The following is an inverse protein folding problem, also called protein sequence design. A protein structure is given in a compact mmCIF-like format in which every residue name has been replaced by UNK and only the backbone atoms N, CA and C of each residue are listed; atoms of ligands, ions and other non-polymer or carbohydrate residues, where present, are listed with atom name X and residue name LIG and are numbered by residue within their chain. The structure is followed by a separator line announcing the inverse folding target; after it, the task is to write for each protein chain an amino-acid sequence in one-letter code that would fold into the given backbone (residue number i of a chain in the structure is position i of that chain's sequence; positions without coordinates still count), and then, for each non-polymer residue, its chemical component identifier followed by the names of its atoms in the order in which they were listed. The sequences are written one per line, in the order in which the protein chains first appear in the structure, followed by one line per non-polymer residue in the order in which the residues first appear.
data_IF_220016493665
#
_entry.id   IF_220016493665
#
_cell.length_a   1.000
_cell.length_b   1.000
_cell.length_c   1.000
_cell.angle_alpha   90.00
_cell.angle_beta   90.00
_cell.angle_gamma   90.00
#
_symmetry.space_group_name_H-M   'P 1'
#
loop_
_entity.id
_entity.type
_entity.pdbx_description
1 polymer ?
#
# COMPACT_ATOMS: atom_id res chain seq x y z
N UNK A 1 25.23 27.18 4.61
CA UNK A 1 24.62 25.78 4.81
C UNK A 1 23.48 25.71 3.85
N UNK A 2 22.41 24.63 3.48
CA UNK A 2 21.54 24.50 3.02
C UNK A 2 21.45 22.95 3.30
N UNK A 3 19.93 22.73 3.46
CA UNK A 3 19.18 21.17 3.56
C UNK A 3 19.32 21.04 1.74
N UNK A 4 19.97 19.58 1.71
CA UNK A 4 19.74 19.00 0.46
C UNK A 4 18.20 17.78 0.77
N UNK A 5 17.78 17.90 -0.48
CA UNK A 5 16.10 16.86 -0.63
C UNK A 5 16.83 16.00 -1.93
N UNK A 6 16.36 14.56 -1.74
CA UNK A 6 16.12 13.80 -3.00
C UNK A 6 14.86 13.14 -2.69
N UNK A 7 14.31 13.08 -4.15
CA UNK A 7 13.22 11.97 -4.64
C UNK A 7 13.56 10.87 -5.43
N UNK A 8 12.54 9.98 -5.22
CA UNK A 8 12.50 8.89 -6.57
C UNK A 8 11.04 8.78 -6.70
N UNK A 9 10.48 8.36 -7.95
CA UNK A 9 11.17 8.71 -9.03
C UNK A 9 11.50 10.19 -9.62
N UNK A 10 12.69 9.87 -10.15
CA UNK A 10 12.84 11.79 -10.84
C UNK A 10 11.72 11.81 -11.81
N UNK A 11 11.59 13.07 -12.01
CA UNK A 11 10.90 13.59 -12.58
C UNK A 11 11.28 15.28 -12.86
N UNK A 12 12.08 15.57 -14.06
CA UNK A 12 12.38 16.57 -14.87
C UNK A 12 10.96 17.81 -14.65
N UNK A 13 10.24 17.70 -15.12
CA UNK A 13 9.28 18.40 -15.33
C UNK A 13 8.42 19.12 -13.73
N UNK A 14 9.05 18.18 -12.78
CA UNK A 14 8.57 18.44 -11.53
C UNK A 14 10.01 19.62 -10.87
N UNK A 15 9.31 20.57 -10.66
CA UNK A 15 10.54 21.70 -10.15
C UNK A 15 10.07 22.19 -8.59
N UNK A 16 8.77 21.80 -8.65
CA UNK A 16 8.38 22.34 -6.80
C UNK A 16 8.66 21.33 -5.86
N UNK A 17 9.43 21.55 -5.18
CA UNK A 17 9.59 20.02 -4.30
C UNK A 17 8.46 19.51 -3.26
N UNK A 18 7.51 21.05 -3.03
CA UNK A 18 6.33 20.78 -1.97
C UNK A 18 5.22 20.32 -2.64
N UNK A 19 5.50 20.22 -4.20
CA UNK A 19 4.09 19.73 -4.92
C UNK A 19 4.13 18.38 -6.17
N UNK A 20 5.38 17.77 -5.40
CA UNK A 20 5.38 16.59 -6.33
C UNK A 20 4.62 15.23 -6.13
N UNK A 21 3.89 15.45 -7.63
CA UNK A 21 2.89 14.55 -8.32
C UNK A 21 3.58 13.08 -7.34
N UNK A 22 2.67 12.68 -6.77
CA UNK A 22 2.62 10.81 -6.49
C UNK A 22 1.23 10.15 -7.18
N UNK A 23 0.91 9.52 -8.07
CA UNK A 23 -0.84 9.38 -8.38
C UNK A 23 0.28 7.83 -8.29
N UNK A 24 -0.93 6.91 -7.74
CA UNK A 24 -1.11 5.35 -7.65
C UNK A 24 -1.67 5.02 -8.27
N UNK A 25 -1.29 3.64 -9.04
CA UNK A 25 -2.06 3.11 -9.81
C UNK A 25 -1.79 1.88 -9.46
N UNK A 26 -2.97 1.33 -8.51
CA UNK A 26 -3.28 0.05 -7.79
C UNK A 26 -2.82 -0.89 -9.14
N UNK A 27 -1.73 -1.90 -8.64
CA UNK A 27 -1.12 -3.54 -9.19
C UNK A 27 -0.19 -2.84 -10.32
N UNK A 28 0.53 -1.78 -10.17
CA UNK A 28 1.68 -1.25 -10.74
C UNK A 28 2.21 0.09 -9.72
N UNK A 29 3.19 -0.79 -9.13
CA UNK A 29 3.23 -0.03 -7.86
C UNK A 29 4.67 0.76 -8.18
N UNK A 30 4.76 1.71 -8.33
CA UNK A 30 6.02 2.71 -9.13
C UNK A 30 6.24 3.35 -6.77
N UNK A 31 7.34 3.05 -6.97
CA UNK A 31 7.73 3.24 -5.36
C UNK A 31 8.28 4.57 -4.93
N UNK A 32 7.71 5.36 -4.24
CA UNK A 32 7.74 6.86 -4.39
C UNK A 32 8.38 6.98 -2.99
N UNK A 33 9.79 7.38 -3.06
CA UNK A 33 10.66 7.70 -2.04
C UNK A 33 11.24 9.21 -1.43
N UNK A 34 11.25 9.76 -0.39
CA UNK A 34 12.01 10.96 -0.76
C UNK A 34 13.42 10.50 0.96
N UNK A 35 13.85 11.98 0.51
CA UNK A 35 15.30 12.02 2.05
C UNK A 35 15.84 13.48 2.12
N UNK A 36 15.94 13.90 3.22
CA UNK A 36 16.50 14.68 3.30
C UNK A 36 17.93 14.76 4.05
N UNK A 37 19.28 15.32 4.03
CA UNK A 37 20.70 15.48 4.13
C UNK A 37 20.12 15.52 5.75
N UNK A 38 20.91 14.28 6.08
CA UNK A 38 21.30 14.63 8.06
C UNK A 38 22.57 15.51 7.99
N UNK A 39 22.76 16.21 7.42
CA UNK A 39 23.76 17.47 7.64
C UNK A 39 24.17 18.47 6.65
N UNK A 40 23.85 19.54 7.18
CA UNK A 40 23.64 20.84 6.08
C UNK A 40 25.15 20.73 5.36
N UNK A 41 24.93 20.96 3.87
CA UNK A 41 25.82 20.92 3.20
C UNK A 41 26.34 22.54 2.75
N UNK A 42 27.78 22.32 2.66
CA UNK A 42 27.86 24.55 2.10
C UNK A 42 28.98 24.13 1.27
N UNK A 43 30.15 24.47 1.12
CA UNK A 43 31.07 24.92 0.14
C UNK A 43 32.58 24.46 0.89
N UNK A 44 32.67 23.98 1.75
CA UNK A 44 33.04 23.54 2.81
C UNK A 44 32.75 21.99 2.80
N UNK A 45 31.64 21.55 3.32
CA UNK A 45 31.64 20.17 3.84
C UNK A 45 30.27 20.08 2.35
N UNK A 46 31.11 18.93 0.90
CA UNK A 46 30.30 18.98 0.07
C UNK A 46 29.47 17.79 -0.09
N UNK A 47 29.78 16.52 0.93
CA UNK A 47 29.37 15.42 1.24
C UNK A 47 27.53 15.47 2.01
N UNK A 48 26.82 15.35 1.01
CA UNK A 48 25.38 14.61 1.64
C UNK A 48 25.36 13.21 2.10
N UNK A 49 24.61 13.10 2.89
CA UNK A 49 23.90 11.77 3.89
C UNK A 49 22.26 12.10 3.62
N UNK A 50 21.95 11.26 2.30
CA UNK A 50 20.44 11.52 2.53
C UNK A 50 20.07 10.20 2.65
N UNK A 51 19.30 9.60 4.17
CA UNK A 51 18.80 8.60 4.04
C UNK A 51 17.28 8.30 3.48
N UNK A 52 16.80 7.64 2.23
CA UNK A 52 15.75 7.58 1.89
C UNK A 52 14.33 6.63 2.87
N UNK A 53 13.42 7.07 2.40
CA UNK A 53 12.50 7.00 3.41
C UNK A 53 11.07 6.59 2.26
N UNK A 54 10.12 5.41 2.20
CA UNK A 54 9.20 5.00 1.53
C UNK A 54 8.39 6.17 1.69
N UNK A 55 7.24 6.67 0.76
CA UNK A 55 6.36 8.01 1.09
C UNK A 55 5.08 6.54 1.08
N UNK A 56 4.97 6.05 0.86
CA UNK A 56 3.65 4.98 0.40
C UNK A 56 3.10 4.41 1.25
N UNK A 57 2.43 3.54 1.80
CA UNK A 57 2.34 2.60 2.40
C UNK A 57 1.78 1.53 1.80
N UNK A 58 2.28 0.17 1.73
CA UNK A 58 1.82 -1.47 1.16
C UNK A 58 0.64 -2.33 1.58
N UNK A 59 -0.33 -2.23 1.06
CA UNK A 59 -1.15 -2.83 1.13
C UNK A 59 -1.28 -4.28 0.50
N UNK A 60 -1.30 -4.93 1.37
CA UNK A 60 -1.06 -6.71 1.03
C UNK A 60 -2.37 -7.92 1.37
N UNK A 61 -3.08 -8.54 0.40
CA UNK A 61 -3.47 -9.50 0.55
C UNK A 61 -3.04 -11.01 0.18
N UNK A 62 -2.72 -11.66 1.43
CA UNK A 62 -2.00 -12.96 1.22
C UNK A 62 -3.08 -14.18 1.35
N UNK A 63 -3.17 -14.82 0.18
CA UNK A 63 -3.93 -15.99 0.10
C UNK A 63 -2.89 -16.94 0.30
N UNK A 64 -3.62 -18.59 1.19
CA UNK A 64 -3.15 -19.48 1.36
C UNK A 64 -4.55 -20.44 1.40
N UNK A 65 -4.16 -21.75 0.83
CA UNK A 65 -4.86 -22.71 0.30
C UNK A 65 -4.65 -23.54 1.79
N UNK A 66 -6.13 -24.03 1.93
CA UNK A 66 -5.54 -25.14 3.28
C UNK A 66 -6.09 -26.51 2.31
N UNK A 67 -5.06 -27.87 2.56
CA UNK A 67 -5.32 -29.09 1.94
C UNK A 67 -6.55 -29.53 1.76
N UNK A 68 -7.88 -29.19 2.92
CA UNK A 68 -8.81 -29.60 2.57
C UNK A 68 -10.14 -28.24 1.69
N UNK A 69 -9.38 -27.47 1.05
CA UNK A 69 -9.92 -27.30 0.09
C UNK A 69 -9.38 -27.63 -1.45
N UNK A 70 -10.77 -27.67 -1.89
CA UNK A 70 -10.55 -28.67 -3.18
C UNK A 70 -10.69 -27.61 -4.80
N UNK A 71 -10.35 -26.27 -4.25
CA UNK A 71 -10.72 -25.24 -6.11
C UNK A 71 -9.21 -25.30 -5.70
N UNK A 72 -8.70 -24.31 -6.69
CA UNK A 72 -7.38 -23.39 -7.02
C UNK A 72 -7.13 -22.63 -5.95
N UNK A 73 -8.11 -21.79 -5.45
CA UNK A 73 -7.78 -20.29 -4.55
C UNK A 73 -7.24 -19.39 -5.74
N UNK A 74 -7.96 -19.09 -6.81
CA UNK A 74 -7.87 -17.92 -8.01
C UNK A 74 -8.55 -16.84 -6.94
N UNK A 75 -7.42 -15.71 -6.70
CA UNK A 75 -8.05 -14.56 -6.51
C UNK A 75 -7.87 -13.57 -7.90
N UNK A 76 -9.34 -13.30 -8.08
CA UNK A 76 -10.02 -12.63 -9.31
C UNK A 76 -10.01 -10.88 -9.40
N UNK A 77 -10.34 -10.80 -7.48
CA UNK A 77 -10.83 -9.70 -7.59
C UNK A 77 -10.24 -9.43 -6.01
N UNK A 78 -9.81 -8.19 -5.85
CA UNK A 78 -9.34 -7.56 -4.12
C UNK A 78 -9.90 -6.39 -4.78
N UNK A 79 -10.80 -5.60 -3.33
CA UNK A 79 -11.38 -4.07 -3.65
C UNK A 79 -11.23 -3.86 -2.17
N UNK A 80 -10.73 -2.48 -1.76
CA UNK A 80 -11.13 -1.84 -0.35
C UNK A 80 -12.10 -0.94 -0.66
N UNK A 81 -13.64 -1.33 0.71
CA UNK A 81 -14.52 -0.56 0.24
C UNK A 81 -14.41 0.85 1.44
N UNK A 82 -14.99 1.88 1.22
CA UNK A 82 -15.30 2.45 2.58
C UNK A 82 -16.90 2.79 2.66
N UNK A 83 -17.18 3.36 3.71
CA UNK A 83 -18.72 3.25 3.79
C UNK A 83 -18.79 5.26 3.29
N UNK A 84 -17.66 6.24 3.09
CA UNK A 84 -17.72 7.18 2.50
C UNK A 84 -16.17 7.49 1.85
N UNK A 85 -15.96 8.48 0.85
CA UNK A 85 -14.91 8.85 0.09
C UNK A 85 -13.46 9.11 0.80
N UNK A 86 -12.55 7.73 1.24
CA UNK A 86 -11.92 7.66 1.65
C UNK A 86 -10.13 7.22 0.71
N UNK A 87 -10.41 7.24 -0.94
CA UNK A 87 -9.72 6.89 -2.04
C UNK A 87 -9.01 7.83 -2.67
N UNK A 88 -8.10 7.68 -3.51
CA UNK A 88 -7.48 8.67 -4.51
C UNK A 88 -6.30 7.89 -5.35
N UNK A 89 -6.50 8.14 -6.32
CA UNK A 89 -5.19 7.75 -7.64
C UNK A 89 -4.32 9.10 -7.16
N UNK A 90 -4.30 9.95 -7.22
CA UNK A 90 -3.77 11.54 -7.06
C UNK A 90 -3.58 11.99 -5.81
N UNK A 91 -2.30 12.28 -5.57
CA UNK A 91 -1.72 12.72 -4.50
C UNK A 91 -0.63 13.59 -4.72
N UNK A 92 -0.22 14.37 -3.54
CA UNK A 92 1.15 15.42 -3.93
C UNK A 92 1.67 15.00 -2.57
N UNK A 93 3.13 14.93 -2.62
CA UNK A 93 4.00 14.38 -1.57
C UNK A 93 5.15 16.46 -1.65
N UNK A 94 4.89 16.38 -0.04
CA UNK A 94 5.76 17.95 0.36
C UNK A 94 7.26 17.44 0.81
N UNK A 95 8.72 17.52 0.48
CA UNK A 95 9.53 17.25 0.99
C UNK A 95 9.89 18.10 2.07
N UNK A 96 9.23 19.42 2.10
CA UNK A 96 9.56 20.25 3.26
C UNK A 96 8.84 19.80 4.72
N UNK A 97 7.59 18.94 4.08
CA UNK A 97 7.08 18.29 5.29
C UNK A 97 7.34 17.24 5.39
N UNK A 98 8.61 16.61 5.34
CA UNK A 98 8.89 15.27 5.58
C UNK A 98 8.38 14.17 5.01
N UNK A 99 8.25 14.20 3.67
CA UNK A 99 7.55 13.79 2.50
C UNK A 99 6.41 13.48 2.54
N UNK A 100 5.47 14.53 3.47
CA UNK A 100 3.96 13.84 3.90
C UNK A 100 3.24 13.77 2.47
N UNK A 101 2.31 13.23 2.51
CA UNK A 101 1.66 13.26 1.34
C UNK A 101 0.15 13.69 1.39
N UNK A 102 -0.56 14.68 0.61
CA UNK A 102 -1.45 15.13 0.90
C UNK A 102 -2.64 14.36 -0.63
N UNK A 103 -3.85 14.27 0.00
CA UNK A 103 -4.38 13.91 -1.23
C UNK A 103 -5.81 14.08 -1.20
N UNK A 104 -7.02 14.34 -2.16
CA UNK A 104 -8.45 14.89 -1.88
C UNK A 104 -8.85 13.26 -2.45
N UNK A 105 -9.98 12.43 -1.15
CA UNK A 105 -10.83 11.46 -1.10
C UNK A 105 -11.63 11.95 -1.99
N UNK A 106 -12.17 11.24 -3.32
CA UNK A 106 -12.91 11.02 -4.64
C UNK A 106 -13.29 9.66 -4.89
N UNK A 107 -13.30 8.83 -3.90
CA UNK A 107 -13.77 7.11 -4.55
C UNK A 107 -14.20 6.61 -2.48
N UNK A 108 -15.14 6.01 -3.06
CA UNK A 108 -15.00 5.18 -1.74
C UNK A 108 -14.65 3.52 -1.83
N UNK A 109 -14.13 3.23 -2.89
CA UNK A 109 -13.54 2.40 -3.95
C UNK A 109 -11.82 2.04 -3.89
N UNK A 110 -11.33 1.38 -3.88
CA UNK A 110 -10.05 1.04 -4.68
C UNK A 110 -9.72 -0.31 -4.88
N UNK A 111 -9.80 -0.34 -6.14
CA UNK A 111 -9.80 -1.99 -6.91
C UNK A 111 -8.59 -2.43 -7.40
N UNK A 112 -7.98 -3.64 -7.15
CA UNK A 112 -6.89 -3.90 -8.33
C UNK A 112 -7.19 -5.97 -8.37
N UNK A 113 -7.09 -5.78 -9.78
CA UNK A 113 -7.31 -6.86 -10.40
C UNK A 113 -5.99 -8.06 -10.64
N UNK A 114 -5.63 -8.70 -9.52
CA UNK A 114 -4.45 -10.00 -9.61
C UNK A 114 -4.35 -10.69 -10.67
N UNK A 115 -4.43 -9.95 -12.22
CA UNK A 115 -4.76 -11.28 -13.05
C UNK A 115 -3.69 -12.29 -13.33
N UNK A 116 -3.58 -13.09 -11.81
CA UNK A 116 -2.47 -13.74 -11.90
C UNK A 116 -3.40 -15.35 -10.86
N UNK A 117 -3.32 -16.04 -12.70
CA UNK A 117 -4.12 -17.14 -12.68
C UNK A 117 -2.99 -18.06 -12.02
N UNK A 118 -2.27 -17.43 -10.79
CA UNK A 118 -1.72 -18.33 -10.23
C UNK A 118 -2.49 -19.30 -8.84
N UNK A 119 -2.85 -20.81 -8.86
CA UNK A 119 -3.26 -20.55 -7.78
C UNK A 119 -2.45 -21.00 -6.24
N UNK A 120 -3.09 -20.59 -5.49
CA UNK A 120 -2.46 -20.32 -4.20
C UNK A 120 -2.25 -21.94 -3.68
N UNK A 121 -2.40 -22.95 -4.70
CA UNK A 121 -2.16 -24.92 -4.34
C UNK A 121 -0.77 -24.90 -3.77
N UNK A 122 -0.69 -26.14 -3.05
CA UNK A 122 0.50 -26.75 -2.35
C UNK A 122 1.15 -26.05 -1.13
N UNK A 123 0.11 -25.04 -0.46
CA UNK A 123 0.79 -24.61 1.07
C UNK A 123 1.86 -23.69 0.93
N UNK A 124 2.03 -22.58 -0.35
CA UNK A 124 2.85 -21.76 -0.14
C UNK A 124 1.98 -20.17 -0.54
N UNK A 125 1.73 -19.44 0.27
CA UNK A 125 1.23 -18.17 0.60
C UNK A 125 1.39 -17.67 -0.83
N UNK A 126 0.92 -16.68 -1.49
CA UNK A 126 0.45 -15.66 -2.59
C UNK A 126 0.63 -14.71 -2.16
N UNK A 127 1.22 -13.61 -2.63
CA UNK A 127 1.16 -12.06 -1.86
C UNK A 127 0.47 -11.40 -3.05
N UNK A 128 -0.37 -10.97 -2.89
CA UNK A 128 -0.81 -9.72 -4.29
C UNK A 128 -1.11 -7.76 -3.22
N UNK A 129 -0.04 -7.30 -3.49
CA UNK A 129 0.67 -6.01 -3.38
C UNK A 129 -0.05 -5.28 -4.03
N UNK A 130 -0.49 -4.02 -3.04
CA UNK A 130 -0.95 -2.25 -4.01
C UNK A 130 -0.63 -1.32 -3.02
N UNK A 131 -0.13 -0.34 -3.83
CA UNK A 131 0.35 1.30 -3.07
C UNK A 131 -0.93 1.78 -2.59
N UNK A 132 -0.80 2.21 -1.26
CA UNK A 132 -1.61 3.20 -1.17
C UNK A 132 -1.60 4.37 -0.06
N UNK A 133 -1.69 5.45 -0.32
CA UNK A 133 -1.64 6.71 0.98
C UNK A 133 -1.80 5.92 2.56
N UNK A 134 -0.92 6.82 2.79
CA UNK A 134 -0.91 6.70 4.55
C UNK A 134 -2.15 7.51 4.59
N UNK A 135 -3.33 6.54 5.76
CA UNK A 135 -4.21 6.93 6.25
C UNK A 135 -4.73 6.67 7.34
N UNK A 136 -5.30 7.12 8.62
CA UNK A 136 -5.87 6.88 9.48
C UNK A 136 -7.60 6.32 8.88
N UNK A 137 -7.93 5.01 9.30
CA UNK A 137 -8.90 4.35 10.06
C UNK A 137 -9.86 4.18 10.92
N UNK A 138 -11.23 4.01 11.30
CA UNK A 138 -11.99 4.05 12.23
C UNK A 138 -12.38 2.70 12.02
N UNK A 139 -12.36 1.66 13.35
CA UNK A 139 -13.32 0.17 12.97
C UNK A 139 -13.80 0.17 11.97
N UNK A 140 -14.32 -0.89 11.08
CA UNK A 140 -15.22 -0.68 9.82
C UNK A 140 -15.03 0.44 9.24
N UNK A 141 -14.76 1.22 8.97
CA UNK A 141 -15.09 2.54 8.10
C UNK A 141 -14.43 1.89 6.54
N UNK A 142 -13.35 1.04 6.53
CA UNK A 142 -13.21 0.40 5.27
C UNK A 142 -13.42 -1.21 5.70
N UNK A 143 -13.49 -1.90 4.82
CA UNK A 143 -13.45 -3.24 4.21
C UNK A 143 -12.59 -3.89 3.04
N UNK A 144 -11.96 -5.06 3.32
CA UNK A 144 -11.76 -5.94 2.08
C UNK A 144 -12.30 -6.61 1.63
N UNK A 145 -12.83 -6.46 0.30
CA UNK A 145 -13.70 -7.12 -0.28
C UNK A 145 -12.76 -8.28 -1.31
N UNK A 146 -12.61 -9.73 -1.35
CA UNK A 146 -11.66 -9.96 -2.15
C UNK A 146 -12.95 -11.00 -3.23
N UNK A 147 -12.48 -11.90 -4.53
CA UNK A 147 -13.41 -12.66 -5.29
C UNK A 147 -12.47 -13.53 -5.26
N UNK A 148 -12.34 -15.13 -4.39
CA UNK A 148 -12.02 -15.89 -4.92
C UNK A 148 -13.11 -17.18 -5.12
N UNK A 149 -12.19 -18.03 -6.40
CA UNK A 149 -13.10 -18.68 -7.38
C UNK A 149 -14.70 -19.09 -7.55
N UNK A 150 -14.91 -17.43 -7.71
CA UNK A 150 -16.18 -16.37 -7.92
C UNK A 150 -16.52 -16.86 -6.80
N UNK A 151 -16.52 -16.82 -5.91
CA UNK A 151 -17.02 -16.28 -4.10
C UNK A 151 -16.46 -14.80 -3.75
N UNK A 152 -17.15 -14.29 -3.15
CA UNK A 152 -17.16 -13.47 -2.32
C UNK A 152 -16.95 -13.44 -0.75
N UNK A 153 -15.76 -12.90 -0.62
CA UNK A 153 -15.44 -12.47 0.85
C UNK A 153 -15.23 -11.54 1.56
N UNK A 154 -16.17 -10.79 2.43
CA UNK A 154 -15.70 -9.73 2.95
C UNK A 154 -14.80 -9.40 4.24
N UNK A 155 -14.42 -8.55 5.00
CA UNK A 155 -13.49 -8.59 6.34
C UNK A 155 -13.76 -6.89 6.43
N UNK A 156 -14.06 -6.80 7.79
CA UNK A 156 -14.44 -5.31 8.06
C UNK A 156 -12.80 -4.74 8.48
N UNK A 157 -11.85 -4.11 8.28
CA UNK A 157 -11.14 -3.55 8.62
C UNK A 157 -11.08 -3.25 10.24
N UNK A 158 -10.30 -3.16 11.26
CA UNK A 158 -10.52 -2.88 12.30
C UNK A 158 -9.81 -1.30 12.57
N UNK A 159 -9.88 -0.54 13.55
CA UNK A 159 -9.45 0.65 13.59
C UNK A 159 -7.55 0.69 13.55
N UNK A 160 -7.29 1.17 12.15
CA UNK A 160 -5.35 1.32 12.32
C UNK A 160 -5.37 2.29 11.30
N UNK A 161 -3.77 3.01 11.49
CA UNK A 161 -3.41 3.57 11.27
C UNK A 161 -2.45 3.44 9.86
N UNK A 162 -2.33 3.05 8.70
CA UNK A 162 -1.78 2.99 7.70
C UNK A 162 -0.88 4.11 7.51
N UNK A 163 0.78 3.65 7.68
CA UNK A 163 1.93 4.31 8.15
C UNK A 163 2.57 4.32 6.57
N UNK A 164 3.69 5.60 6.19
CA UNK A 164 4.47 5.48 5.46
C UNK A 164 5.44 4.66 5.50
N UNK A 165 6.05 3.61 4.42
CA UNK A 165 7.20 2.62 4.88
C UNK A 165 6.78 1.46 5.35
N UNK A 166 5.50 1.91 5.75
CA UNK A 166 4.93 0.28 6.13
C UNK A 166 4.27 -0.96 5.52
N UNK A 167 4.53 -2.08 6.07
CA UNK A 167 3.65 -2.94 4.64
C UNK A 167 2.45 -3.42 5.56
N UNK A 168 0.99 -3.82 5.21
CA UNK A 168 -0.11 -4.52 5.69
C UNK A 168 -0.33 -5.88 5.41
N UNK A 169 -0.61 -6.97 6.22
CA UNK A 169 -0.87 -8.08 5.31
C UNK A 169 -2.00 -8.61 6.07
N UNK A 170 -3.02 -8.05 4.94
CA UNK A 170 -4.41 -9.30 5.59
C UNK A 170 -3.96 -10.69 5.05
N UNK A 171 -4.72 -12.08 5.47
CA UNK A 171 -4.02 -13.01 5.42
C UNK A 171 -5.32 -13.97 5.12
N UNK A 172 -5.32 -14.27 4.13
CA UNK A 172 -6.81 -15.39 3.69
C UNK A 172 -6.20 -16.61 3.87
N UNK A 173 -7.52 -17.61 4.31
CA UNK A 173 -6.91 -18.93 4.37
C UNK A 173 -8.27 -19.83 4.17
N UNK A 174 -8.31 -20.24 2.78
CA UNK A 174 -9.29 -21.00 2.00
C UNK A 174 -9.31 -22.46 3.15
N UNK A 175 -10.52 -22.77 3.50
CA UNK A 175 -10.74 -23.96 4.08
C UNK A 175 -11.88 -24.57 3.63
N UNK A 176 -12.26 -26.38 3.71
CA UNK A 176 -13.25 -26.41 2.80
C UNK A 176 -14.30 -25.87 2.00
N UNK A 177 -14.98 -25.32 2.96
CA UNK A 177 -16.52 -24.48 2.80
C UNK A 177 -16.17 -23.39 3.19
N UNK A 178 -14.94 -22.55 4.10
CA UNK A 178 -15.30 -21.60 4.32
C UNK A 178 -14.05 -21.11 4.07
N UNK A 179 -13.94 -19.55 4.46
CA UNK A 179 -13.08 -18.29 4.02
C UNK A 179 -12.33 -18.19 5.62
N UNK A 180 -11.63 -18.61 6.30
CA UNK A 180 -10.93 -18.21 7.47
C UNK A 180 -10.30 -16.41 7.53
N UNK A 181 -10.73 -15.18 7.06
CA UNK A 181 -10.22 -14.27 7.43
C UNK A 181 -9.69 -13.97 8.19
N UNK A 182 -7.88 -14.14 8.77
CA UNK A 182 -7.57 -14.00 9.54
C UNK A 182 -6.80 -12.75 9.77
N UNK A 183 -7.50 -11.38 9.52
CA UNK A 183 -5.93 -10.47 9.99
C UNK A 183 -5.78 -11.11 11.31
N UNK A 184 -3.94 -11.31 11.00
CA UNK A 184 -3.32 -10.90 12.16
C UNK A 184 -3.04 -9.81 11.82
N UNK A 185 -3.20 -8.55 12.92
CA UNK A 185 -3.58 -7.65 13.40
C UNK A 185 -2.08 -6.76 13.07
N UNK A 186 -2.30 -6.44 11.52
CA UNK A 186 -1.47 -5.39 10.73
C UNK A 186 -0.18 -5.83 11.51
N UNK A 187 0.78 -6.83 11.41
CA UNK A 187 1.85 -6.92 11.54
C UNK A 187 2.35 -5.93 10.35
N UNK A 188 2.73 -4.99 10.74
CA UNK A 188 3.31 -3.72 9.76
C UNK A 188 4.80 -4.27 10.26
N UNK A 189 5.44 -5.04 8.81
CA UNK A 189 7.00 -5.00 8.93
C UNK A 189 7.40 -3.85 7.95
N UNK A 190 8.54 -3.10 8.76
CA UNK A 190 8.71 -2.00 8.03
C UNK A 190 10.00 -2.25 6.33
N UNK A 191 9.34 -1.62 5.83
CA UNK A 191 9.56 -1.91 4.27
C UNK A 191 11.43 -1.27 4.18
#
# INVERSE_FOLDING_TARGET
ASDVYKRQPYNQAVTDGTKIPVPINVGTSVDYMWGKSTNQVSVIETDARIPMKHALSQFVVRLKVSPEYHNDGNLTSAKLKATGAKFATTGTMNLNDGGKITFQPTSTELTWSPNTTVPAQGQQAVDYAAAIYPMTLAAGEVSLEVVIDGATYTYAIPQITWEAGKRYIYSITMRSNDAEIGGENGQSVTI
#
